data_IF_659225448505
#
_entry.id   IF_659225448505
#
_cell.length_a   1.000
_cell.length_b   1.000
_cell.length_c   1.000
_cell.angle_alpha   90.00
_cell.angle_beta   90.00
_cell.angle_gamma   90.00
#
_symmetry.space_group_name_H-M   'P 1'
#
loop_
_entity.id
_entity.type
_entity.pdbx_description
1 polymer ?
#
# COMPACT_ATOMS: atom_id res chain seq x y z
N UNK A 1 -1.04 -36.99 1.99
CA UNK A 1 -1.51 -37.47 2.17
C UNK A 1 -0.80 -39.03 0.80
N UNK A 2 -0.57 -38.43 -0.12
CA UNK A 2 0.46 -39.46 -1.14
C UNK A 2 1.88 -40.24 -0.71
N UNK A 3 1.58 -39.75 -0.65
CA UNK A 3 3.28 -39.91 0.62
C UNK A 3 2.90 -41.18 1.78
N UNK A 4 1.94 -40.90 2.46
CA UNK A 4 1.64 -42.03 3.15
C UNK A 4 0.72 -43.58 2.56
N UNK A 5 -0.16 -43.18 1.53
CA UNK A 5 -0.57 -44.69 0.94
C UNK A 5 0.21 -45.41 0.23
N UNK A 6 1.65 -44.48 0.28
CA UNK A 6 2.86 -45.43 -0.79
C UNK A 6 3.50 -46.50 0.50
N UNK A 7 3.72 -45.68 1.53
CA UNK A 7 4.14 -46.54 2.37
C UNK A 7 3.68 -47.86 2.90
N UNK A 8 2.25 -47.97 2.65
CA UNK A 8 1.39 -49.24 2.98
C UNK A 8 1.41 -49.99 1.88
N UNK A 9 2.14 -49.52 0.52
CA UNK A 9 2.43 -50.72 -0.80
C UNK A 9 3.67 -51.10 -0.90
N UNK A 10 4.61 -50.46 0.10
CA UNK A 10 6.09 -50.98 0.26
C UNK A 10 6.54 -52.03 0.46
N UNK A 11 6.78 -53.04 0.03
CA UNK A 11 7.62 -54.59 0.33
C UNK A 11 8.52 -54.00 1.75
N UNK A 12 8.73 -54.75 2.52
CA UNK A 12 9.35 -54.78 3.69
C UNK A 12 10.87 -54.73 3.34
N UNK A 13 11.00 -55.58 2.25
CA UNK A 13 12.72 -56.02 1.22
C UNK A 13 13.28 -54.43 0.55
N UNK A 14 12.06 -54.09 -0.02
CA UNK A 14 12.54 -52.68 0.09
C UNK A 14 13.56 -51.14 1.11
N UNK A 15 12.50 -51.68 1.72
CA UNK A 15 13.19 -50.83 3.15
C UNK A 15 14.35 -50.75 3.28
N UNK A 16 14.40 -51.99 3.80
CA UNK A 16 16.06 -52.98 4.11
C UNK A 16 16.93 -53.02 3.03
N UNK A 17 16.80 -52.03 1.54
CA UNK A 17 18.03 -51.95 0.46
C UNK A 17 18.47 -50.38 0.49
N UNK A 18 17.74 -49.58 0.89
CA UNK A 18 17.64 -48.36 1.24
C UNK A 18 17.67 -47.52 -0.69
N UNK A 19 17.04 -48.21 -1.58
CA UNK A 19 16.46 -47.61 -2.87
C UNK A 19 15.41 -47.14 -2.85
N UNK A 20 14.77 -46.58 -1.82
CA UNK A 20 13.51 -45.71 -1.62
C UNK A 20 13.41 -44.33 -2.51
N UNK A 21 13.29 -44.89 -3.71
CA UNK A 21 13.60 -43.48 -4.29
C UNK A 21 11.90 -42.79 -4.36
N UNK A 22 11.68 -41.93 -3.79
CA UNK A 22 9.71 -42.09 -3.75
C UNK A 22 10.10 -40.84 -4.86
N UNK A 23 10.13 -41.13 -6.25
CA UNK A 23 9.74 -40.48 -7.75
C UNK A 23 8.38 -40.86 -7.64
N UNK A 24 7.59 -39.49 -6.70
CA UNK A 24 6.40 -39.13 -7.18
C UNK A 24 6.39 -38.49 -8.65
N UNK A 25 5.85 -38.47 -9.57
CA UNK A 25 6.39 -37.85 -10.73
C UNK A 25 5.50 -36.75 -10.64
N UNK A 26 6.50 -35.51 -10.68
CA UNK A 26 6.10 -34.02 -10.02
C UNK A 26 4.99 -33.25 -10.69
N UNK A 27 4.39 -34.06 -11.69
CA UNK A 27 2.87 -33.08 -12.16
C UNK A 27 2.07 -33.53 -11.33
N UNK A 28 1.50 -34.64 -10.77
CA UNK A 28 0.50 -34.98 -9.96
C UNK A 28 0.14 -34.46 -8.35
N UNK A 29 1.46 -34.20 -8.09
CA UNK A 29 1.86 -33.16 -6.71
C UNK A 29 1.65 -31.58 -7.28
N UNK A 30 2.02 -31.24 -8.02
CA UNK A 30 2.10 -29.71 -8.83
C UNK A 30 0.84 -29.76 -9.41
N UNK A 31 0.05 -30.42 -9.65
CA UNK A 31 -1.79 -30.48 -10.43
C UNK A 31 -2.35 -30.56 -8.46
N UNK A 32 -2.04 -30.72 -7.36
CA UNK A 32 -2.72 -30.71 -6.51
C UNK A 32 -2.63 -29.75 -5.93
N UNK A 33 -1.07 -29.11 -6.02
CA UNK A 33 -0.78 -27.20 -5.62
C UNK A 33 -2.07 -26.41 -5.71
N UNK A 34 -2.06 -26.87 -7.26
CA UNK A 34 -2.26 -25.67 -8.06
C UNK A 34 -4.43 -26.09 -8.10
N UNK A 35 -4.85 -26.94 -7.49
CA UNK A 35 -6.11 -26.95 -7.38
C UNK A 35 -6.42 -26.92 -5.87
N UNK A 36 -5.52 -26.86 -4.81
CA UNK A 36 -5.76 -26.37 -3.86
C UNK A 36 -5.18 -24.79 -4.10
N UNK A 37 -4.93 -24.46 -4.59
CA UNK A 37 -4.45 -22.69 -4.32
C UNK A 37 -5.49 -21.91 -5.39
N UNK A 38 -6.31 -23.00 -6.08
CA UNK A 38 -6.96 -22.26 -6.88
C UNK A 38 -8.69 -22.86 -6.11
N UNK A 39 -8.77 -23.03 -4.94
CA UNK A 39 -9.75 -23.82 -4.38
C UNK A 39 -9.56 -22.74 -2.87
N UNK A 40 -8.80 -22.02 -2.72
CA UNK A 40 -8.56 -21.19 -1.54
C UNK A 40 -8.50 -19.87 -2.24
N UNK A 41 -8.01 -19.52 -3.17
CA UNK A 41 -8.60 -18.42 -4.03
C UNK A 41 -10.17 -18.18 -4.29
N UNK A 42 -11.01 -19.28 -4.49
CA UNK A 42 -12.67 -19.33 -4.66
C UNK A 42 -13.26 -19.22 -3.34
N UNK A 43 -12.40 -19.70 -2.50
CA UNK A 43 -12.85 -19.36 -0.90
C UNK A 43 -13.08 -18.07 -0.28
N UNK A 44 -11.61 -17.58 -0.89
CA UNK A 44 -11.55 -15.71 0.09
C UNK A 44 -12.60 -15.19 -1.06
N UNK A 45 -12.16 -15.28 -2.33
CA UNK A 45 -13.17 -14.01 -3.39
C UNK A 45 -14.89 -14.42 -3.14
N UNK A 46 -14.50 -15.60 -3.23
CA UNK A 46 -16.77 -15.87 -3.35
C UNK A 46 -17.23 -16.09 -4.58
N UNK A 47 -16.17 -15.34 -5.74
CA UNK A 47 -16.49 -15.09 -7.06
C UNK A 47 -15.45 -16.05 -8.39
N UNK A 48 -16.07 -16.42 -9.13
CA UNK A 48 -15.33 -17.72 -9.75
C UNK A 48 -14.51 -17.00 -11.01
N UNK A 49 -15.51 -15.57 -11.44
CA UNK A 49 -14.44 -14.83 -12.19
C UNK A 49 -13.40 -14.60 -12.35
N UNK A 50 -13.12 -13.63 -10.63
CA UNK A 50 -12.46 -13.11 -10.57
C UNK A 50 -11.13 -13.94 -9.46
N UNK A 51 -12.00 -15.39 -9.42
CA UNK A 51 -10.66 -16.63 -9.05
C UNK A 51 -10.03 -16.62 -9.86
N UNK A 52 -10.53 -17.07 -11.38
CA UNK A 52 -10.32 -17.92 -12.58
C UNK A 52 -9.09 -16.21 -13.16
N UNK A 53 -9.49 -15.27 -13.02
CA UNK A 53 -8.54 -13.96 -13.15
C UNK A 53 -7.06 -13.98 -12.21
N UNK A 54 -7.26 -14.11 -11.39
CA UNK A 54 -6.71 -14.37 -10.83
C UNK A 54 -5.40 -15.37 -10.58
N UNK A 55 -5.80 -16.59 -10.90
CA UNK A 55 -5.53 -17.88 -11.38
C UNK A 55 -4.47 -17.83 -12.30
N UNK A 56 -4.73 -17.77 -13.17
CA UNK A 56 -4.60 -17.74 -15.08
C UNK A 56 -3.06 -16.23 -14.73
N UNK A 57 -3.41 -15.02 -14.04
CA UNK A 57 -2.91 -14.15 -13.60
C UNK A 57 -1.29 -14.58 -13.34
N UNK A 58 -1.46 -15.06 -12.47
CA UNK A 58 -0.55 -15.63 -11.12
C UNK A 58 0.34 -17.06 -11.96
N UNK A 59 -0.35 -17.91 -12.89
CA UNK A 59 0.77 -18.40 -13.71
C UNK A 59 0.91 -17.89 -14.73
N UNK A 60 0.52 -17.11 -15.36
CA UNK A 60 1.10 -16.25 -16.71
C UNK A 60 2.05 -15.63 -16.12
N UNK A 61 2.35 -14.79 -14.71
CA UNK A 61 3.30 -13.82 -14.16
C UNK A 61 4.35 -14.95 -14.12
N UNK A 62 4.53 -16.10 -13.90
CA UNK A 62 5.17 -16.68 -13.05
C UNK A 62 5.81 -17.71 -14.26
N UNK A 63 5.12 -17.61 -15.17
CA UNK A 63 5.71 -18.39 -16.43
C UNK A 63 6.33 -17.38 -17.41
N UNK A 64 5.90 -15.99 -17.48
CA UNK A 64 6.91 -14.74 -18.24
C UNK A 64 7.82 -14.58 -17.35
N UNK A 65 7.82 -14.85 -16.36
CA UNK A 65 8.98 -14.10 -14.97
C UNK A 65 10.40 -15.49 -15.25
N UNK A 66 9.75 -16.69 -14.64
CA UNK A 66 10.80 -17.53 -14.83
C UNK A 66 11.63 -17.73 -16.83
N UNK A 67 10.97 -17.64 -17.54
CA UNK A 67 11.31 -17.53 -18.97
C UNK A 67 12.03 -16.90 -19.35
N UNK A 68 11.49 -15.22 -18.57
CA UNK A 68 12.55 -13.90 -18.95
C UNK A 68 13.87 -14.47 -18.50
N UNK A 69 13.81 -15.00 -17.01
CA UNK A 69 15.36 -15.27 -15.89
C UNK A 69 15.75 -16.19 -17.00
N UNK A 70 15.36 -17.22 -17.54
CA UNK A 70 15.78 -18.41 -18.10
C UNK A 70 16.44 -18.07 -19.67
N UNK A 71 15.90 -16.90 -20.60
CA UNK A 71 16.79 -16.58 -21.39
C UNK A 71 17.91 -15.49 -21.26
N UNK A 72 17.88 -14.72 -19.82
CA UNK A 72 18.65 -13.89 -19.88
C UNK A 72 20.01 -14.93 -19.08
N UNK A 73 19.97 -16.05 -18.34
CA UNK A 73 21.15 -16.81 -18.46
C UNK A 73 21.60 -17.43 -19.51
N UNK A 74 20.71 -17.77 -20.94
CA UNK A 74 21.03 -18.20 -21.73
C UNK A 74 22.21 -17.66 -22.48
N UNK A 75 21.99 -16.24 -22.81
CA UNK A 75 22.05 -15.36 -24.06
C UNK A 75 24.21 -15.59 -23.95
N UNK A 76 24.63 -15.91 -22.97
CA UNK A 76 25.99 -15.89 -23.37
C UNK A 76 27.12 -16.41 -23.28
N UNK A 77 27.81 -16.86 -24.41
CA UNK A 77 28.88 -18.18 -24.35
C UNK A 77 30.15 -17.76 -23.84
N UNK A 78 30.46 -18.24 -22.13
CA UNK A 78 31.31 -17.89 -21.55
C UNK A 78 32.46 -18.54 -22.37
N UNK A 79 33.65 -17.98 -22.70
CA UNK A 79 35.24 -19.14 -23.21
C UNK A 79 35.74 -19.85 -22.21
N UNK A 80 35.63 -20.93 -22.27
CA UNK A 80 36.43 -21.93 -22.21
C UNK A 80 38.02 -21.54 -21.87
N UNK A 81 38.15 -21.17 -20.52
CA UNK A 81 39.64 -20.62 -19.98
C UNK A 81 40.16 -19.70 -19.17
N UNK A 82 38.94 -19.72 -18.55
CA UNK A 82 39.34 -18.98 -17.82
C UNK A 82 39.40 -19.33 -16.04
N UNK A 83 40.27 -18.74 -15.59
CA UNK A 83 40.45 -19.76 -14.06
C UNK A 83 39.93 -19.07 -12.86
N UNK A 84 39.08 -19.23 -12.10
CA UNK A 84 38.66 -18.64 -11.37
C UNK A 84 37.49 -18.82 -10.31
N UNK A 85 37.05 -18.43 -8.96
CA UNK A 85 36.07 -19.15 -8.58
C UNK A 85 34.80 -18.31 -8.84
N UNK A 86 34.82 -17.23 -9.36
CA UNK A 86 33.91 -16.08 -10.05
C UNK A 86 33.33 -17.35 -11.06
N UNK A 87 34.45 -17.34 -12.50
CA UNK A 87 33.65 -17.91 -13.56
C UNK A 87 33.51 -19.66 -13.49
N UNK A 88 33.91 -20.09 -12.61
CA UNK A 88 33.30 -21.35 -12.15
C UNK A 88 31.58 -20.92 -11.46
N UNK A 89 31.51 -19.90 -11.13
CA UNK A 89 30.40 -19.92 -10.10
C UNK A 89 29.58 -19.56 -11.49
N UNK A 90 29.54 -18.43 -12.42
CA UNK A 90 28.81 -18.00 -13.74
C UNK A 90 28.62 -19.52 -14.76
N UNK A 91 29.54 -20.45 -14.40
CA UNK A 91 29.40 -21.88 -15.64
C UNK A 91 28.19 -22.82 -15.00
N UNK A 92 28.24 -22.65 -13.77
CA UNK A 92 27.34 -23.55 -12.51
C UNK A 92 26.00 -22.71 -12.66
N UNK A 93 25.64 -21.83 -12.73
CA UNK A 93 24.45 -20.80 -13.05
C UNK A 93 23.79 -20.65 -14.13
N UNK A 94 24.87 -20.88 -15.12
CA UNK A 94 24.13 -21.35 -16.76
C UNK A 94 23.79 -22.63 -16.71
N UNK A 95 24.66 -23.65 -16.35
CA UNK A 95 24.36 -25.08 -17.03
C UNK A 95 22.83 -25.69 -16.18
N UNK A 96 22.59 -24.98 -14.81
CA UNK A 96 21.67 -25.43 -14.51
C UNK A 96 20.28 -24.27 -14.74
N UNK A 97 20.11 -23.68 -15.96
CA UNK A 97 19.30 -22.63 -16.19
C UNK A 97 17.94 -22.64 -15.93
N UNK A 98 17.27 -23.76 -15.79
CA UNK A 98 16.45 -23.85 -15.44
C UNK A 98 16.02 -23.99 -13.94
N UNK A 99 16.40 -24.40 -13.17
CA UNK A 99 16.78 -24.53 -11.29
C UNK A 99 16.54 -23.27 -10.92
N UNK A 100 18.26 -22.52 -11.62
CA UNK A 100 18.68 -21.40 -10.96
C UNK A 100 17.57 -20.70 -11.34
N UNK A 101 16.54 -20.39 -12.64
CA UNK A 101 15.61 -19.43 -12.68
C UNK A 101 13.98 -19.13 -11.92
N UNK A 102 13.87 -20.74 -11.47
CA UNK A 102 12.73 -21.29 -10.59
C UNK A 102 13.45 -20.32 -9.06
N UNK A 103 14.20 -20.79 -8.75
CA UNK A 103 15.06 -20.12 -7.58
C UNK A 103 15.02 -18.76 -7.25
N UNK A 104 15.77 -17.94 -8.59
CA UNK A 104 15.30 -16.71 -9.06
C UNK A 104 14.28 -15.91 -8.77
N UNK A 105 13.28 -16.49 -9.07
CA UNK A 105 12.13 -16.33 -9.54
C UNK A 105 11.74 -16.28 -7.99
N UNK A 106 11.38 -17.07 -7.40
CA UNK A 106 11.58 -17.64 -5.94
C UNK A 106 11.65 -16.31 -5.13
N UNK A 107 12.81 -16.29 -5.18
CA UNK A 107 13.01 -15.37 -4.15
C UNK A 107 13.09 -13.75 -4.40
N UNK A 108 12.80 -13.73 -6.00
CA UNK A 108 12.41 -12.01 -6.30
C UNK A 108 10.79 -12.22 -5.89
N UNK A 109 10.28 -13.04 -6.15
CA UNK A 109 8.60 -12.82 -5.01
C UNK A 109 8.62 -12.45 -3.60
N UNK A 110 9.60 -13.26 -3.05
CA UNK A 110 9.86 -13.39 -1.44
C UNK A 110 10.10 -11.88 -1.21
N UNK A 111 11.45 -11.55 -1.78
CA UNK A 111 11.85 -10.43 -1.75
C UNK A 111 11.07 -9.03 -2.01
N UNK A 112 10.06 -9.03 -2.84
CA UNK A 112 10.05 -8.16 -3.34
C UNK A 112 7.94 -8.01 -2.38
N UNK A 113 7.48 -9.66 -2.36
CA UNK A 113 6.02 -9.01 -1.01
C UNK A 113 6.92 -8.63 0.06
N UNK A 114 7.96 -8.62 0.61
CA UNK A 114 8.56 -8.29 1.88
C UNK A 114 8.93 -7.18 1.64
N UNK A 115 9.50 -6.50 0.45
CA UNK A 115 9.17 -4.90 0.20
C UNK A 115 8.02 -4.21 0.19
N UNK A 116 6.96 -4.35 -0.19
CA UNK A 116 5.90 -4.11 -0.59
C UNK A 116 4.65 -3.71 0.99
N UNK A 117 5.11 -5.31 1.07
CA UNK A 117 4.44 -5.19 2.78
C UNK A 117 5.22 -4.35 3.91
N UNK A 118 6.43 -3.80 3.72
CA UNK A 118 7.19 -3.27 3.89
C UNK A 118 7.08 -1.63 4.13
N UNK A 119 7.12 -1.19 2.72
CA UNK A 119 6.81 0.31 2.65
C UNK A 119 5.27 0.48 2.66
N UNK A 120 4.80 -0.21 2.37
CA UNK A 120 3.07 -0.10 2.54
C UNK A 120 2.67 0.09 4.36
N UNK A 121 3.43 -0.72 5.25
CA UNK A 121 3.73 -0.24 6.54
C UNK A 121 4.11 0.74 6.93
N UNK A 122 5.38 1.47 6.78
CA UNK A 122 5.99 2.74 6.64
C UNK A 122 5.21 3.65 6.17
N UNK A 123 4.64 3.89 4.88
CA UNK A 123 3.77 4.64 4.39
C UNK A 123 2.47 5.19 4.98
N UNK A 124 2.07 3.97 5.12
CA UNK A 124 0.91 4.24 5.73
C UNK A 124 0.84 5.39 7.24
N UNK A 125 2.19 4.86 7.93
CA UNK A 125 2.42 5.44 9.72
C UNK A 125 3.09 6.93 9.15
N UNK A 126 3.80 7.20 7.92
CA UNK A 126 4.39 8.30 8.01
C UNK A 126 3.50 9.37 7.59
N UNK A 127 3.06 9.11 6.15
CA UNK A 127 1.74 10.08 5.61
C UNK A 127 0.70 10.00 7.05
N UNK A 128 -0.29 9.64 7.55
CA UNK A 128 -0.57 9.92 8.68
C UNK A 128 -0.53 10.76 10.52
N UNK A 129 0.40 10.45 10.48
CA UNK A 129 1.61 10.81 11.61
C UNK A 129 2.01 12.38 11.29
N UNK A 130 2.06 13.19 9.80
CA UNK A 130 2.70 14.04 9.47
C UNK A 130 1.11 14.73 8.98
N UNK A 131 0.13 14.15 8.49
CA UNK A 131 -1.12 15.23 7.52
C UNK A 131 -1.97 15.45 8.87
N UNK A 132 -1.15 15.46 10.66
CA UNK A 132 -2.36 15.95 11.68
C UNK A 132 -1.11 16.76 12.48
N UNK A 133 -0.70 18.11 12.28
CA UNK A 133 -0.09 19.08 13.05
C UNK A 133 -0.43 18.56 14.66
N UNK A 134 0.52 19.08 15.27
CA UNK A 134 0.40 18.92 16.78
C UNK A 134 -1.09 20.07 16.84
N UNK A 135 -0.56 21.23 16.23
CA UNK A 135 -1.47 22.25 16.57
C UNK A 135 -3.62 22.64 15.66
N UNK A 136 -3.51 21.30 15.21
CA UNK A 136 -4.72 20.90 14.81
C UNK A 136 -5.47 21.80 15.33
N UNK A 137 -6.94 22.16 14.70
CA UNK A 137 -7.74 22.14 15.70
C UNK A 137 -8.41 21.26 15.89
N UNK A 138 -8.88 21.10 17.49
CA UNK A 138 -9.35 19.71 18.48
C UNK A 138 -10.78 19.97 18.28
N UNK A 139 -11.25 21.10 18.52
CA UNK A 139 -12.70 21.93 19.18
C UNK A 139 -13.30 22.47 17.24
N UNK A 140 -14.84 22.09 17.24
CA UNK A 140 -15.71 22.65 16.90
C UNK A 140 -16.51 23.48 17.49
N UNK A 141 -17.11 24.77 16.82
CA UNK A 141 -18.10 25.47 17.63
C UNK A 141 -19.06 25.50 15.93
N UNK A 142 -20.46 25.26 16.51
CA UNK A 142 -21.71 25.55 15.80
C UNK A 142 -22.51 26.13 16.33
N UNK A 143 -23.41 26.65 15.27
CA UNK A 143 -24.84 27.67 16.02
C UNK A 143 -24.40 28.89 16.77
N UNK A 144 -23.20 29.38 15.95
CA UNK A 144 -23.15 30.59 17.01
C UNK A 144 -23.52 31.85 16.20
N UNK A 145 -24.25 32.37 17.08
CA UNK A 145 -25.25 33.52 16.30
C UNK A 145 -24.47 35.10 15.90
N UNK A 146 -25.18 35.31 15.15
CA UNK A 146 -24.60 36.47 14.58
C UNK A 146 -24.18 38.02 15.80
N UNK A 147 -24.58 37.71 17.02
CA UNK A 147 -24.86 38.40 18.04
C UNK A 147 -23.37 37.93 19.11
N UNK A 148 -23.06 36.80 19.39
CA UNK A 148 -22.26 35.86 19.96
C UNK A 148 -20.74 36.12 19.05
N UNK A 149 -20.77 35.93 17.92
CA UNK A 149 -19.94 36.10 16.75
C UNK A 149 -18.36 36.90 17.49
N UNK A 150 -18.80 37.78 17.93
CA UNK A 150 -17.86 39.26 18.56
C UNK A 150 -16.88 38.95 19.71
N UNK A 151 -18.29 38.63 20.60
CA UNK A 151 -17.88 38.19 22.15
C UNK A 151 -17.23 37.06 22.27
N UNK A 152 -17.14 35.49 20.98
CA UNK A 152 -17.03 34.77 21.29
C UNK A 152 -15.80 34.68 20.69
N UNK A 153 -15.37 35.71 19.36
CA UNK A 153 -14.02 35.62 19.12
C UNK A 153 -12.72 36.35 19.92
N UNK A 154 -13.56 37.47 20.91
CA UNK A 154 -13.02 38.21 21.84
C UNK A 154 -12.27 36.75 22.71
N UNK A 155 -13.43 36.49 23.13
CA UNK A 155 -12.52 35.20 24.71
C UNK A 155 -12.28 34.05 23.96
N UNK A 156 -12.02 33.95 23.19
CA UNK A 156 -11.25 32.97 21.77
C UNK A 156 -9.55 33.88 22.16
N UNK A 157 -9.37 35.22 21.83
CA UNK A 157 -8.76 36.45 21.40
C UNK A 157 -7.58 35.92 23.29
N UNK A 158 -8.32 36.41 23.94
CA UNK A 158 -7.82 36.56 25.54
C UNK A 158 -7.66 35.89 26.04
N UNK A 159 -7.81 34.22 25.47
CA UNK A 159 -7.19 33.20 26.20
C UNK A 159 -6.16 32.50 25.64
N UNK A 160 -5.72 33.30 24.78
CA UNK A 160 -4.62 32.97 23.49
C UNK A 160 -5.02 31.55 22.93
N UNK A 161 -6.55 31.25 21.93
CA UNK A 161 -7.20 30.19 21.73
C UNK A 161 -6.87 31.02 20.09
N UNK A 162 -6.29 29.72 19.49
CA UNK A 162 -6.19 30.31 17.61
C UNK A 162 -7.40 29.25 17.03
N UNK A 163 -7.90 30.67 16.91
CA UNK A 163 -9.25 29.98 15.79
C UNK A 163 -9.15 30.16 14.28
N UNK A 164 -9.45 29.05 13.64
CA UNK A 164 -9.99 29.42 11.73
C UNK A 164 -11.15 30.98 11.97
N UNK A 165 -11.24 30.89 10.44
CA UNK A 165 -12.32 31.85 10.57
C UNK A 165 -13.63 31.71 10.49
N UNK A 166 -14.46 32.60 10.99
CA UNK A 166 -15.60 32.13 11.40
C UNK A 166 -17.08 32.35 10.07
N UNK A 167 -16.78 31.01 9.72
CA UNK A 167 -17.84 30.89 8.50
C UNK A 167 -19.15 30.78 8.56
N UNK A 168 -20.30 31.72 8.08
CA UNK A 168 -21.29 31.64 7.80
C UNK A 168 -22.00 30.65 7.16
N UNK A 169 -23.05 29.98 7.76
CA UNK A 169 -23.69 29.12 7.27
C UNK A 169 -25.00 28.65 7.51
N UNK A 170 -25.69 28.11 6.20
CA UNK A 170 -26.81 27.72 6.19
C UNK A 170 -27.05 26.58 5.47
N UNK A 171 -28.74 25.78 5.97
CA UNK A 171 -28.93 24.50 5.06
C UNK A 171 -29.56 25.20 3.33
N UNK A 172 -29.34 24.40 2.78
CA UNK A 172 -30.09 24.80 1.18
C UNK A 172 -30.37 23.43 0.65
N UNK A 173 -31.05 23.31 -0.01
CA UNK A 173 -30.92 21.80 -1.48
C UNK A 173 -30.79 22.72 -2.60
N UNK A 174 -29.81 22.36 -3.72
CA UNK A 174 -29.56 22.84 -4.97
C UNK A 174 -30.26 21.62 -5.56
N UNK A 175 -30.65 22.30 -7.09
CA UNK A 175 -31.47 21.72 -7.93
C UNK A 175 -30.75 22.36 -9.24
N UNK A 176 -31.50 21.62 -10.94
CA UNK A 176 -30.91 22.63 -11.91
C UNK A 176 -32.40 22.31 -12.52
N UNK A 177 -32.36 23.71 -13.20
CA UNK A 177 -33.84 24.38 -14.11
C UNK A 177 -34.41 23.47 -15.20
N UNK A 178 -33.83 22.24 -15.46
CA UNK A 178 -34.51 21.38 -16.65
C UNK A 178 -35.14 20.27 -15.64
N UNK A 179 -35.15 20.23 -14.51
CA UNK A 179 -35.90 18.87 -13.48
C UNK A 179 -37.49 19.35 -13.66
N UNK A 180 -38.08 18.97 -14.68
CA UNK A 180 -39.73 18.77 -14.33
C UNK A 180 -40.27 17.63 -13.49
N UNK A 181 -39.26 16.86 -13.38
CA UNK A 181 -39.75 15.78 -13.02
C UNK A 181 -39.12 15.55 -11.39
N UNK A 182 -39.65 15.61 -10.24
CA UNK A 182 -39.39 15.25 -8.67
C UNK A 182 -38.38 14.17 -8.31
N UNK A 183 -38.09 13.24 -9.04
CA UNK A 183 -37.00 12.38 -9.32
C UNK A 183 -35.42 13.20 -9.30
N UNK A 184 -35.60 14.05 -9.88
CA UNK A 184 -34.13 14.35 -10.63
C UNK A 184 -33.86 15.72 -9.45
N UNK A 185 -34.17 16.05 -8.20
CA UNK A 185 -33.78 17.02 -7.66
C UNK A 185 -32.52 16.05 -7.15
N UNK A 186 -31.64 16.56 -6.48
CA UNK A 186 -30.12 16.49 -5.61
C UNK A 186 -30.92 16.58 -4.37
N UNK A 187 -31.74 15.81 -3.50
CA UNK A 187 -32.40 15.88 -2.42
C UNK A 187 -31.87 15.53 -1.33
N UNK A 188 -30.43 16.55 -1.31
CA UNK A 188 -30.07 16.37 -0.15
C UNK A 188 -29.95 17.69 0.80
N UNK A 189 -29.89 18.39 1.78
CA UNK A 189 -29.33 19.47 2.22
C UNK A 189 -28.42 19.72 2.35
N UNK A 190 -27.67 20.57 1.52
CA UNK A 190 -25.99 20.94 2.07
C UNK A 190 -25.68 21.75 2.99
N UNK A 191 -24.85 21.57 3.87
CA UNK A 191 -24.27 22.80 4.56
C UNK A 191 -23.68 23.73 3.63
N UNK A 192 -24.25 25.03 2.97
CA UNK A 192 -23.31 25.86 2.11
C UNK A 192 -23.18 27.05 3.34
N UNK A 193 -21.70 27.54 2.61
CA UNK A 193 -20.94 29.11 3.49
C UNK A 193 -20.89 29.71 1.97
N UNK A 194 -21.01 31.08 2.69
CA UNK A 194 -20.22 32.25 1.55
C UNK A 194 -18.85 32.85 1.72
N UNK A 195 -17.67 32.72 1.20
CA UNK A 195 -17.04 33.79 1.47
C UNK A 195 -16.02 34.54 0.55
N UNK A 196 -15.63 35.77 0.34
CA UNK A 196 -14.74 35.96 -0.52
C UNK A 196 -13.43 35.45 -0.83
N UNK A 197 -12.68 34.99 0.08
CA UNK A 197 -11.32 34.56 -0.05
C UNK A 197 -11.63 32.78 -0.14
N UNK A 198 -10.71 32.22 -0.92
CA UNK A 198 -10.88 30.87 -1.24
C UNK A 198 -10.11 30.21 -0.16
N UNK A 199 -10.55 29.51 1.08
CA UNK A 199 -10.30 29.03 2.01
C UNK A 199 -8.82 27.95 1.70
N UNK A 200 -7.78 28.15 2.78
CA UNK A 200 -6.86 27.15 2.93
C UNK A 200 -6.90 25.60 2.69
N UNK A 201 -6.09 25.39 1.98
CA UNK A 201 -5.79 24.15 1.43
C UNK A 201 -7.23 23.64 0.34
N UNK A 202 -7.85 24.44 -0.27
CA UNK A 202 -9.11 24.19 -1.66
C UNK A 202 -8.03 24.98 -2.96
N UNK A 203 -7.82 23.92 -3.78
CA UNK A 203 -7.21 23.76 -4.68
C UNK A 203 -8.40 24.23 -6.47
N UNK A 204 -8.50 25.15 -6.60
CA UNK A 204 -9.30 25.52 -8.39
C UNK A 204 -8.93 24.29 -9.30
N UNK A 205 -9.58 23.24 -9.52
CA UNK A 205 -9.43 22.62 -10.45
C UNK A 205 -9.90 22.87 -12.28
N UNK A 206 -11.12 23.70 -12.11
CA UNK A 206 -11.70 24.08 -13.57
C UNK A 206 -11.92 25.43 -12.93
N UNK A 207 -12.21 26.28 -14.13
CA UNK A 207 -12.57 27.61 -13.60
C UNK A 207 -11.97 28.78 -12.38
N UNK A 208 -12.55 29.62 -12.55
CA UNK A 208 -11.69 30.80 -11.40
C UNK A 208 -12.81 31.05 -9.96
N UNK A 209 -11.57 31.68 -9.75
CA UNK A 209 -12.38 31.81 -8.23
C UNK A 209 -13.13 33.34 -8.33
N UNK A 210 -13.89 33.60 -7.45
CA UNK A 210 -15.31 34.52 -7.78
C UNK A 210 -14.40 35.81 -8.00
N UNK A 211 -14.84 36.18 -9.63
CA UNK A 211 -14.54 37.10 -10.24
C UNK A 211 -15.08 38.59 -9.64
N UNK A 212 -14.41 39.49 -9.54
CA UNK A 212 -15.24 40.91 -8.70
C UNK A 212 -16.40 41.73 -9.40
N UNK A 213 -16.68 41.20 -10.72
CA UNK A 213 -17.60 41.41 -11.67
C UNK A 213 -18.90 40.50 -12.25
N UNK A 214 -18.92 39.34 -11.55
CA UNK A 214 -19.63 38.28 -11.37
C UNK A 214 -20.04 38.14 -10.38
N UNK A 215 -21.25 38.05 -9.74
CA UNK A 215 -21.62 38.45 -8.25
C UNK A 215 -22.62 37.06 -8.10
N UNK A 216 -22.79 36.41 -9.11
CA UNK A 216 -23.58 35.12 -8.75
C UNK A 216 -23.58 33.70 -9.22
N UNK A 217 -21.91 33.75 -8.53
CA UNK A 217 -21.47 32.45 -8.70
C UNK A 217 -21.15 31.48 -7.45
N UNK A 218 -21.30 29.96 -7.77
CA UNK A 218 -21.17 28.96 -6.64
C UNK A 218 -19.91 28.75 -7.14
N UNK A 219 -19.09 28.26 -6.23
CA UNK A 219 -17.88 26.75 -6.28
C UNK A 219 -18.25 25.42 -5.38
N UNK A 220 -18.14 24.52 -6.51
CA UNK A 220 -18.75 23.26 -5.95
C UNK A 220 -17.25 22.38 -5.57
N UNK A 221 -17.25 21.45 -4.64
CA UNK A 221 -16.22 20.62 -4.61
C UNK A 221 -16.23 19.07 -6.35
N UNK A 222 -15.27 19.00 -6.26
CA UNK A 222 -15.19 18.16 -6.92
C UNK A 222 -16.44 16.37 -6.92
N UNK A 223 -16.10 16.30 -5.87
CA UNK A 223 -16.98 15.21 -5.64
C UNK A 223 -18.45 15.08 -5.59
N UNK A 224 -19.29 16.46 -5.42
CA UNK A 224 -20.21 17.01 -5.62
C UNK A 224 -20.27 17.10 -7.52
N UNK A 225 -19.65 17.79 -7.84
CA UNK A 225 -19.39 17.84 -9.41
C UNK A 225 -19.78 16.95 -10.27
N UNK A 226 -18.77 15.80 -9.96
CA UNK A 226 -18.84 14.83 -10.57
C UNK A 226 -20.15 13.63 -9.91
N UNK A 227 -20.31 13.76 -9.28
CA UNK A 227 -21.77 13.07 -8.39
C UNK A 227 -22.81 13.47 -9.41
N UNK A 228 -23.30 14.61 -9.24
CA UNK A 228 -24.58 15.39 -9.97
C UNK A 228 -24.39 15.88 -11.27
N UNK A 229 -23.57 15.65 -11.73
CA UNK A 229 -22.79 15.93 -13.30
C UNK A 229 -22.99 17.55 -13.30
N UNK A 230 -22.75 18.88 -12.72
CA UNK A 230 -22.32 20.01 -12.39
C UNK A 230 -21.02 20.44 -13.39
N UNK A 231 -21.38 20.83 -14.59
CA UNK A 231 -20.47 21.65 -15.29
C UNK A 231 -20.55 23.24 -15.15
N UNK A 232 -19.20 23.32 -15.41
CA UNK A 232 -19.16 25.16 -15.33
C UNK A 232 -20.19 25.61 -16.15
N UNK A 233 -20.51 26.87 -15.75
CA UNK A 233 -21.56 27.39 -16.41
C UNK A 233 -23.25 27.07 -16.59
N UNK A 234 -23.63 25.60 -15.39
CA UNK A 234 -24.58 25.39 -15.42
C UNK A 234 -25.10 26.35 -14.52
N UNK A 235 -26.15 26.65 -14.75
CA UNK A 235 -27.64 27.15 -14.03
C UNK A 235 -27.85 26.37 -12.27
N UNK A 236 -27.67 26.92 -11.85
CA UNK A 236 -28.21 26.27 -10.54
C UNK A 236 -29.25 27.03 -9.27
N UNK A 237 -30.21 26.59 -8.94
CA UNK A 237 -31.00 26.94 -7.99
C UNK A 237 -30.69 26.32 -6.60
N UNK A 238 -30.53 27.23 -5.26
CA UNK A 238 -30.14 27.29 -3.96
C UNK A 238 -31.52 27.47 -3.45
N UNK A 239 -31.80 26.73 -2.96
CA UNK A 239 -33.36 27.07 -2.23
C UNK A 239 -32.94 27.00 -0.51
N UNK A 240 -33.30 28.23 0.51
CA UNK A 240 -32.77 28.17 1.77
C UNK A 240 -34.15 28.39 2.01
N UNK A 241 -35.02 27.85 3.16
CA UNK A 241 -35.83 27.86 3.61
C UNK A 241 -37.34 27.87 2.38
N UNK A 242 -37.75 29.32 2.67
CA UNK A 242 -38.84 30.04 1.04
C UNK A 242 -38.14 30.35 -0.19
N UNK A 243 -36.83 30.83 0.28
CA UNK A 243 -36.15 31.40 -0.74
C UNK A 243 -35.29 30.82 -1.77
N UNK A 244 -35.48 31.56 -3.13
CA UNK A 244 -34.81 30.62 -4.33
C UNK A 244 -33.92 31.49 -4.69
N UNK A 245 -32.80 30.96 -4.34
CA UNK A 245 -31.67 31.46 -5.33
C UNK A 245 -31.26 31.31 -6.40
N UNK A 246 -30.69 32.31 -7.59
CA UNK A 246 -30.69 31.74 -8.97
C UNK A 246 -28.78 31.93 -9.06
N UNK A 247 -28.33 30.96 -9.74
CA UNK A 247 -26.68 31.18 -9.27
C UNK A 247 -26.22 30.36 -10.33
N UNK A 248 -24.80 30.58 -10.72
CA UNK A 248 -24.41 29.58 -12.18
C UNK A 248 -23.00 28.74 -11.01
N UNK A 249 -22.23 27.65 -11.57
CA UNK A 249 -21.16 27.13 -11.47
C UNK A 249 -20.17 27.51 -11.95
N UNK A 250 -19.49 28.68 -11.38
CA UNK A 250 -18.35 29.08 -11.52
C UNK A 250 -17.00 28.35 -11.21
N UNK A 251 -16.70 27.69 -10.85
CA UNK A 251 -15.54 26.68 -10.73
C UNK A 251 -15.70 25.19 -9.73
N UNK A 252 -15.19 24.39 -10.20
CA UNK A 252 -14.72 23.51 -9.08
C UNK A 252 -13.64 23.19 -8.67
N UNK A 253 -13.33 22.64 -7.08
CA UNK A 253 -12.53 22.55 -6.39
C UNK A 253 -12.07 20.98 -5.77
N UNK A 254 -10.76 21.04 -5.55
CA UNK A 254 -10.65 19.99 -4.54
C UNK A 254 -10.66 20.48 -3.26
N UNK A 255 -11.18 19.80 -2.27
CA UNK A 255 -11.43 20.05 -0.55
C UNK A 255 -10.41 19.03 -0.11
N UNK A 256 -9.72 19.36 1.29
CA UNK A 256 -8.79 18.58 1.84
C UNK A 256 -9.88 18.29 3.24
N UNK A 257 -10.35 17.57 3.25
CA UNK A 257 -11.18 16.89 4.39
C UNK A 257 -10.42 16.89 6.09
N UNK A 258 -8.92 16.54 5.08
CA UNK A 258 -8.63 16.09 6.54
C UNK A 258 -7.68 16.92 7.50
N UNK A 259 -8.04 18.39 7.16
CA UNK A 259 -7.22 19.20 7.86
C UNK A 259 -8.14 19.90 9.14
N UNK A 260 -8.78 19.00 9.78
CA UNK A 260 -9.63 19.12 11.06
C UNK A 260 -10.58 21.11 11.01
N UNK A 261 -10.69 21.33 9.87
CA UNK A 261 -10.76 22.82 9.56
C UNK A 261 -12.42 22.83 9.14
N UNK A 262 -13.05 23.56 9.49
CA UNK A 262 -14.69 23.93 8.50
C UNK A 262 -14.44 23.55 6.86
N UNK A 263 -14.93 22.49 6.38
CA UNK A 263 -14.92 22.84 5.02
C UNK A 263 -16.02 22.80 4.31
N UNK A 264 -16.58 22.67 3.22
CA UNK A 264 -18.20 23.21 2.37
C UNK A 264 -17.72 22.50 1.23
N UNK A 265 -19.07 21.60 0.86
CA UNK A 265 -19.17 20.94 -0.61
C UNK A 265 -19.41 22.25 -1.48
N UNK A 266 -20.04 23.68 -1.15
CA UNK A 266 -20.24 24.47 -1.62
C UNK A 266 -20.42 25.61 -1.23
N UNK A 267 -19.76 26.28 -1.84
CA UNK A 267 -19.46 28.11 -1.37
C UNK A 267 -20.32 28.78 -2.54
N UNK A 268 -20.30 29.77 -2.20
CA UNK A 268 -21.35 31.15 -2.80
C UNK A 268 -20.59 32.04 -2.74
N UNK A 269 -21.07 32.93 -3.22
CA UNK A 269 -20.28 34.78 -3.49
C UNK A 269 -21.11 35.57 -2.40
N UNK A 270 -20.73 36.08 -1.40
CA UNK A 270 -21.39 36.90 -0.26
C UNK A 270 -22.95 37.56 -0.72
N UNK A 271 -22.51 37.98 -2.03
CA UNK A 271 -23.33 38.69 -2.34
C UNK A 271 -25.11 38.32 -2.34
N UNK A 272 -25.15 37.05 -2.72
CA UNK A 272 -26.00 36.25 -3.24
C UNK A 272 -26.78 36.05 -1.63
N UNK A 273 -26.28 35.98 -0.59
CA UNK A 273 -26.65 35.70 0.51
C UNK A 273 -27.26 37.05 1.59
N UNK A 274 -27.42 38.27 1.14
CA UNK A 274 -26.99 39.08 2.38
C UNK A 274 -27.87 39.50 2.91
N UNK A 275 -29.72 38.80 2.49
CA UNK A 275 -30.59 39.01 3.41
C UNK A 275 -30.59 37.05 3.83
N UNK A 276 -30.06 36.70 4.10
CA UNK A 276 -30.31 34.95 4.22
C UNK A 276 -29.67 35.06 5.84
N UNK A 277 -30.84 34.54 6.71
CA UNK A 277 -30.41 34.32 8.33
C UNK A 277 -29.35 33.22 8.25
N UNK A 278 -28.11 33.31 9.36
CA UNK A 278 -27.21 32.23 9.49
C UNK A 278 -26.70 32.41 10.65
N UNK A 279 -26.36 31.36 10.62
CA UNK A 279 -25.42 30.34 12.10
C UNK A 279 -23.31 30.43 11.60
N UNK A 280 -22.88 31.02 12.56
CA UNK A 280 -21.24 30.48 12.20
C UNK A 280 -21.20 29.37 12.87
N UNK A 281 -20.15 28.64 12.12
CA UNK A 281 -18.97 27.58 12.44
C UNK A 281 -17.96 27.93 12.55
N UNK A 282 -16.61 27.75 13.75
CA UNK A 282 -15.35 27.71 13.73
C UNK A 282 -14.91 26.35 14.04
N UNK A 283 -13.53 26.50 13.65
CA UNK A 283 -12.47 25.25 14.60
C UNK A 283 -11.50 26.68 15.42
N UNK A 284 -10.72 25.51 16.44
CA UNK A 284 -9.92 26.30 17.26
C UNK A 284 -9.02 24.94 17.87
N UNK A 285 -7.72 25.13 18.12
CA UNK A 285 -7.23 24.32 19.21
C UNK A 285 -7.24 24.62 20.52
N UNK A 286 -8.01 23.93 21.84
CA UNK A 286 -7.58 24.01 22.82
C UNK A 286 -6.69 23.33 23.54
N UNK A 287 -5.43 23.24 24.32
CA UNK A 287 -4.42 22.39 24.29
C UNK A 287 -5.03 21.56 25.34
N UNK A 288 -4.85 20.08 25.85
CA UNK A 288 -5.22 19.61 27.09
C UNK A 288 -4.75 19.84 28.24
N UNK A 289 -3.79 20.88 29.05
CA UNK A 289 -4.16 21.71 29.90
C UNK A 289 -4.95 22.91 30.16
N UNK A 290 -5.58 23.38 28.97
CA UNK A 290 -6.85 24.39 28.98
C UNK A 290 -8.38 24.22 28.72
N UNK A 291 -8.33 22.57 28.73
CA UNK A 291 -9.64 22.09 28.39
C UNK A 291 -10.87 22.34 29.57
N UNK A 292 -10.39 22.94 30.44
CA UNK A 292 -11.68 23.46 31.28
C UNK A 292 -12.52 25.03 30.35
N UNK A 293 -11.75 25.48 29.41
CA UNK A 293 -12.41 26.57 28.56
C UNK A 293 -13.47 25.97 27.52
N UNK A 294 -13.73 24.78 27.43
CA UNK A 294 -14.42 24.43 26.31
C UNK A 294 -15.86 24.37 27.56
N UNK A 295 -15.95 24.17 28.18
CA UNK A 295 -16.57 24.05 29.44
C UNK A 295 -16.84 25.50 29.80
N UNK A 296 -16.17 26.18 29.78
CA UNK A 296 -16.46 27.95 29.94
C UNK A 296 -17.35 28.70 28.72
N UNK A 297 -16.48 28.77 28.20
CA UNK A 297 -17.05 28.09 26.81
C UNK A 297 -18.66 28.16 26.69
N UNK A 298 -19.14 26.65 26.57
CA UNK A 298 -20.52 26.51 26.45
C UNK A 298 -21.24 26.68 27.92
N UNK A 299 -20.66 27.71 28.87
CA UNK A 299 -21.63 28.02 30.05
C UNK A 299 -21.69 29.24 29.07
N UNK A 300 -21.06 30.09 28.65
CA UNK A 300 -21.16 31.72 28.44
C UNK A 300 -22.17 31.85 27.26
N UNK A 301 -21.62 30.96 26.42
CA UNK A 301 -22.38 31.08 25.22
C UNK A 301 -23.37 29.88 24.87
N UNK A 302 -24.59 29.85 25.58
CA UNK A 302 -25.83 28.80 25.66
C UNK A 302 -25.97 28.53 24.18
N UNK A 303 -26.34 29.23 23.12
CA UNK A 303 -26.57 28.91 22.14
C UNK A 303 -25.85 28.09 21.03
N UNK A 304 -23.82 28.29 21.84
CA UNK A 304 -23.07 27.57 21.01
C UNK A 304 -23.00 25.92 21.58
N UNK A 305 -22.89 25.15 20.36
CA UNK A 305 -22.36 23.47 20.66
C UNK A 305 -21.25 23.52 20.24
N UNK A 306 -20.19 23.10 21.23
CA UNK A 306 -19.02 22.68 20.97
C UNK A 306 -18.57 21.64 21.38
N UNK A 307 -18.03 20.82 19.91
CA UNK A 307 -17.96 19.41 20.06
C UNK A 307 -16.35 19.46 19.79
N UNK A 308 -15.67 18.92 20.95
CA UNK A 308 -14.47 18.06 20.85
C UNK A 308 -14.20 16.73 19.98
N UNK A 309 -13.39 16.91 19.18
CA UNK A 309 -13.20 16.18 18.24
C UNK A 309 -11.84 14.89 19.05
N UNK A 310 -11.27 15.72 19.79
CA UNK A 310 -9.60 14.79 20.25
C UNK A 310 -9.95 13.27 20.83
N UNK A 311 -11.56 12.64 21.12
CA UNK A 311 -11.39 11.16 21.16
C UNK A 311 -11.49 10.71 20.05
N UNK A 312 -12.22 11.36 18.87
CA UNK A 312 -12.45 10.69 17.75
C UNK A 312 -10.72 10.82 16.88
N UNK A 313 -9.87 11.66 16.99
CA UNK A 313 -8.63 12.01 16.54
C UNK A 313 -7.77 10.48 17.11
N UNK A 314 -7.91 10.39 18.83
CA UNK A 314 -7.79 9.23 19.56
C UNK A 314 -8.02 7.79 18.93
N UNK A 315 -8.93 7.52 18.79
CA UNK A 315 -10.00 6.80 18.31
C UNK A 315 -9.08 6.23 17.04
N UNK A 316 -9.01 7.47 15.96
CA UNK A 316 -8.25 7.17 14.73
C UNK A 316 -6.81 6.66 14.75
N UNK A 317 -6.10 7.38 15.54
CA UNK A 317 -5.07 6.66 16.02
C UNK A 317 -4.87 5.41 16.35
N UNK A 318 -5.68 4.95 17.42
CA UNK A 318 -5.67 3.70 18.15
C UNK A 318 -6.04 2.25 16.57
N UNK A 319 -7.05 2.92 15.47
CA UNK A 319 -7.13 1.91 14.72
C UNK A 319 -6.12 1.92 13.78
N UNK A 320 -5.66 3.14 13.16
CA UNK A 320 -4.35 3.52 12.37
C UNK A 320 -3.10 2.09 13.23
N UNK A 321 -3.00 2.25 14.69
CA UNK A 321 -1.95 1.50 15.40
C UNK A 321 -1.86 0.06 15.43
N UNK A 322 -3.21 0.04 15.17
CA UNK A 322 -3.59 -1.63 15.31
C UNK A 322 -3.88 -1.85 13.70
N UNK A 323 -3.90 -1.59 12.62
CA UNK A 323 -3.99 -2.09 11.26
C UNK A 323 -2.08 -1.67 10.96
N UNK A 324 -1.22 -0.97 11.46
CA UNK A 324 -0.32 -1.05 11.48
C UNK A 324 1.07 -2.06 12.46
N UNK A 325 0.09 -2.78 12.92
CA UNK A 325 0.69 -3.83 14.19
C UNK A 325 -0.05 -5.10 13.15
N UNK A 326 -1.20 -4.94 12.54
CA UNK A 326 -1.60 -5.98 11.52
C UNK A 326 -1.01 -6.19 10.01
N UNK A 327 -0.25 -5.11 9.50
CA UNK A 327 0.47 -5.05 8.76
C UNK A 327 1.88 -5.80 8.73
N UNK A 328 2.46 -5.60 10.05
CA UNK A 328 4.15 -5.78 10.53
C UNK A 328 3.85 -7.50 11.13
N UNK A 329 2.60 -7.96 11.66
CA UNK A 329 2.53 -9.40 11.62
C UNK A 329 2.35 -10.05 10.14
N UNK A 330 1.78 -9.64 9.16
CA UNK A 330 2.09 -10.20 8.13
C UNK A 330 3.14 -9.88 7.53
N UNK A 331 3.67 -8.73 7.25
CA UNK A 331 5.46 -8.60 7.60
C UNK A 331 6.17 -9.87 7.61
N UNK A 332 6.13 -9.82 8.95
CA UNK A 332 6.48 -11.12 10.03
C UNK A 332 6.57 -12.41 9.36
N UNK A 333 4.83 -13.04 9.04
CA UNK A 333 4.73 -13.84 8.45
C UNK A 333 4.94 -14.37 6.97
N UNK A 334 5.11 -13.41 6.40
CA UNK A 334 5.22 -13.35 4.85
C UNK A 334 7.39 -13.01 4.69
N UNK A 335 8.47 -12.71 5.45
CA UNK A 335 9.70 -12.49 5.77
C UNK A 335 9.92 -14.10 6.38
N UNK A 336 9.19 -14.43 6.96
CA UNK A 336 9.74 -15.56 7.57
C UNK A 336 9.17 -17.33 6.33
N UNK A 337 7.72 -16.85 5.75
CA UNK A 337 7.76 -17.86 4.93
C UNK A 337 8.42 -17.43 3.35
N UNK A 338 9.22 -16.22 2.79
CA UNK A 338 10.03 -16.37 2.53
C UNK A 338 11.63 -17.10 2.51
N UNK A 339 11.63 -16.76 3.91
CA UNK A 339 13.19 -17.88 4.40
C UNK A 339 12.72 -19.13 4.66
N UNK A 340 11.85 -20.04 5.08
CA UNK A 340 11.91 -21.40 4.38
C UNK A 340 11.59 -21.34 2.87
N UNK A 341 10.94 -20.69 2.38
CA UNK A 341 11.09 -21.30 0.88
C UNK A 341 12.31 -21.17 0.04
N UNK A 342 13.16 -20.37 0.53
CA UNK A 342 14.64 -20.11 0.23
C UNK A 342 15.10 -21.11 0.76
N UNK A 343 15.25 -21.69 2.34
CA UNK A 343 15.96 -22.49 2.57
C UNK A 343 15.53 -24.12 2.01
N UNK A 344 14.15 -24.45 1.44
CA UNK A 344 14.11 -25.43 0.94
C UNK A 344 14.58 -25.69 -0.76
N UNK A 345 14.83 -24.01 -1.48
CA UNK A 345 14.91 -24.36 -2.70
C UNK A 345 16.48 -24.30 -2.74
N UNK A 346 17.74 -24.04 -1.43
CA UNK A 346 18.74 -24.28 -1.55
C UNK A 346 18.87 -25.80 -0.96
N UNK A 347 18.45 -26.34 -0.21
CA UNK A 347 18.51 -27.29 0.11
C UNK A 347 18.04 -28.68 -1.05
N UNK A 348 17.40 -28.09 -1.82
CA UNK A 348 17.16 -29.13 -3.20
C UNK A 348 18.40 -28.93 -4.26
N UNK A 349 18.70 -28.00 -3.91
CA UNK A 349 19.84 -27.42 -4.97
C UNK A 349 21.41 -27.84 -4.28
N UNK A 350 21.23 -28.38 -2.67
CA UNK A 350 22.55 -29.11 -2.14
C UNK A 350 22.90 -30.33 -2.37
N UNK A 351 22.06 -30.92 -2.73
CA UNK A 351 21.88 -32.15 -2.98
C UNK A 351 22.40 -33.23 -3.99
N UNK A 352 22.68 -31.87 -5.10
CA UNK A 352 23.70 -32.30 -6.17
C UNK A 352 24.85 -31.81 -6.48
N UNK A 353 24.99 -30.56 -5.77
CA UNK A 353 26.30 -29.88 -5.33
C UNK A 353 27.03 -30.40 -4.73
N UNK A 354 26.71 -31.34 -3.81
CA UNK A 354 27.03 -32.36 -2.71
C UNK A 354 28.07 -33.50 -3.82
N UNK A 355 27.22 -33.84 -4.65
CA UNK A 355 28.11 -34.80 -5.32
C UNK A 355 28.87 -34.25 -6.23
N UNK A 356 28.77 -33.10 -7.14
CA UNK A 356 29.74 -32.50 -8.05
C UNK A 356 30.98 -31.87 -7.30
N UNK A 357 30.80 -31.38 -5.80
CA UNK A 357 32.10 -31.07 -5.00
C UNK A 357 32.51 -32.57 -4.54
N UNK A 358 32.07 -33.39 -4.79
CA UNK A 358 33.26 -35.01 -4.24
C UNK A 358 34.03 -35.13 -5.43
N UNK A 359 33.23 -35.33 -6.58
CA UNK A 359 33.99 -35.11 -7.66
C UNK A 359 35.06 -34.23 -8.20
N UNK A 360 34.83 -32.89 -8.18
CA UNK A 360 36.36 -31.64 -8.28
C UNK A 360 37.24 -32.02 -6.83
N UNK A 361 37.17 -32.12 -6.00
CA UNK A 361 37.68 -32.99 -4.65
C UNK A 361 38.40 -34.16 -5.26
N UNK A 362 37.71 -34.94 -6.31
CA UNK A 362 38.66 -36.01 -6.42
C UNK A 362 39.70 -35.76 -7.75
N UNK A 363 39.47 -34.88 -8.57
CA UNK A 363 40.40 -33.67 -9.68
C UNK A 363 41.10 -33.03 -8.91
N UNK A 364 41.36 -32.66 -7.32
CA UNK A 364 42.68 -32.01 -6.91
C UNK A 364 41.89 -30.51 -6.98
N UNK A 365 40.74 -29.99 -6.57
CA UNK A 365 40.13 -28.92 -6.04
C UNK A 365 40.43 -29.12 -4.78
N UNK A 366 40.51 -27.45 -4.62
CA UNK A 366 40.87 -26.98 -2.74
C UNK A 366 39.34 -26.70 -2.32
N UNK A 367 39.40 -27.10 -0.91
CA UNK A 367 37.75 -27.00 -0.11
C UNK A 367 37.60 -25.86 -0.34
N UNK A 368 38.49 -24.50 -0.11
CA UNK A 368 38.86 -23.14 -0.67
C UNK A 368 38.03 -22.59 -2.16
N UNK A 369 38.34 -23.50 -2.80
CA UNK A 369 38.25 -23.30 -4.33
C UNK A 369 36.38 -23.60 -4.41
N UNK A 370 36.05 -24.70 -3.96
CA UNK A 370 34.88 -24.85 -3.57
C UNK A 370 33.92 -23.88 -3.08
N UNK A 371 34.28 -23.59 -1.73
CA UNK A 371 33.54 -23.04 -0.66
C UNK A 371 33.66 -21.52 -1.40
N UNK A 372 34.51 -20.81 -2.59
CA UNK A 372 34.14 -19.72 -2.94
C UNK A 372 33.41 -19.70 -3.91
N UNK A 373 33.58 -20.49 -4.74
CA UNK A 373 32.73 -20.68 -6.01
C UNK A 373 31.12 -20.47 -5.48
N UNK A 374 30.91 -21.45 -5.02
CA UNK A 374 29.64 -21.89 -4.22
C UNK A 374 28.71 -20.60 -3.34
N UNK A 375 29.76 -19.64 -2.60
CA UNK A 375 29.35 -18.19 -1.94
C UNK A 375 29.19 -17.55 -3.43
N UNK A 376 29.60 -17.30 -4.19
CA UNK A 376 29.99 -16.56 -5.25
C UNK A 376 28.39 -16.71 -6.29
N UNK A 377 28.32 -18.44 -6.61
CA UNK A 377 26.81 -18.23 -7.00
C UNK A 377 25.87 -18.17 -6.59
N UNK A 378 25.63 -18.50 -4.97
CA UNK A 378 24.92 -17.97 -4.01
C UNK A 378 24.95 -16.17 -4.11
N UNK A 379 25.80 -15.35 -3.97
CA UNK A 379 25.47 -13.78 -3.64
C UNK A 379 25.18 -13.34 -5.09
N UNK A 380 25.52 -13.89 -6.16
CA UNK A 380 24.84 -13.75 -7.65
C UNK A 380 23.66 -13.87 -7.35
N UNK A 381 22.96 -15.09 -7.44
CA UNK A 381 21.55 -15.67 -6.92
C UNK A 381 20.98 -14.32 -6.62
N UNK A 382 21.22 -14.51 -5.12
CA UNK A 382 20.74 -13.34 -4.71
C UNK A 382 20.70 -11.95 -4.80
N UNK A 383 22.12 -11.38 -5.26
CA UNK A 383 21.80 -9.90 -6.06
C UNK A 383 20.61 -9.96 -6.98
N UNK A 384 20.43 -10.89 -7.97
CA UNK A 384 19.77 -11.06 -8.99
C UNK A 384 18.37 -10.69 -8.88
N UNK A 385 18.05 -12.17 -7.56
CA UNK A 385 16.75 -12.30 -7.16
C UNK A 385 16.37 -10.69 -6.21
N UNK A 386 17.44 -10.28 -5.67
CA UNK A 386 17.02 -8.89 -5.10
C UNK A 386 16.61 -7.86 -5.88
N UNK A 387 17.41 -7.25 -6.68
CA UNK A 387 16.91 -6.59 -8.14
C UNK A 387 15.74 -6.62 -8.65
N UNK A 388 15.40 -8.00 -9.38
CA UNK A 388 14.47 -8.19 -9.71
C UNK A 388 13.19 -8.35 -8.22
N UNK A 389 13.39 -8.57 -7.35
CA UNK A 389 12.57 -8.14 -6.21
C UNK A 389 12.30 -6.33 -5.83
N UNK A 390 13.42 -5.43 -6.11
CA UNK A 390 12.82 -4.16 -5.56
C UNK A 390 11.98 -3.74 -7.11
N UNK A 391 11.97 -4.18 -8.21
CA UNK A 391 11.20 -3.72 -9.57
C UNK A 391 10.59 -4.05 -9.47
N UNK A 392 9.77 -5.32 -8.86
CA UNK A 392 8.81 -6.14 -8.54
C UNK A 392 8.20 -4.82 -7.18
N UNK A 393 8.46 -4.97 -6.20
CA UNK A 393 8.33 -3.79 -5.03
C UNK A 393 8.06 -2.48 -5.95
N UNK A 394 8.79 -1.95 -6.63
CA UNK A 394 8.49 -0.85 -7.36
C UNK A 394 6.46 -0.61 -8.07
N UNK A 395 6.83 -2.05 -8.96
CA UNK A 395 5.12 -2.02 -10.13
C UNK A 395 4.07 -2.19 -8.62
N UNK A 396 4.50 -3.16 -7.59
CA UNK A 396 3.69 -3.17 -6.35
C UNK A 396 2.99 -1.72 -5.71
N UNK A 397 4.09 -1.15 -5.66
CA UNK A 397 3.80 0.25 -4.44
C UNK A 397 2.99 1.19 -5.84
N UNK A 398 3.78 1.35 -6.58
CA UNK A 398 3.13 2.19 -7.70
C UNK A 398 1.41 2.09 -7.89
N UNK A 399 1.45 0.77 -8.14
CA UNK A 399 -0.42 0.41 -8.48
C UNK A 399 -0.98 0.79 -6.86
N UNK A 400 -0.54 0.41 -5.98
CA UNK A 400 -1.10 0.26 -4.93
C UNK A 400 -1.44 2.21 -4.48
N UNK A 401 -0.66 3.00 -4.83
CA UNK A 401 -0.05 4.22 -5.00
C UNK A 401 -1.67 4.85 -5.28
N UNK A 402 -1.42 4.66 -7.04
CA UNK A 402 -2.40 4.78 -7.60
C UNK A 402 -3.85 4.57 -8.35
N UNK A 403 -4.07 3.46 -7.57
CA UNK A 403 -5.07 2.75 -8.05
C UNK A 403 -6.05 2.81 -6.32
N UNK A 404 -5.40 2.59 -5.05
CA UNK A 404 -6.15 2.16 -4.20
C UNK A 404 -6.09 3.36 -3.14
N UNK A 405 -4.96 4.11 -3.29
CA UNK A 405 -5.06 4.98 -2.33
C UNK A 405 -5.18 6.60 -3.32
N UNK A 406 -5.10 6.36 -4.65
CA UNK A 406 -5.26 7.58 -5.12
C UNK A 406 -4.44 9.00 -5.44
N UNK A 407 -3.14 8.31 -5.01
CA UNK A 407 -2.00 9.41 -4.65
C UNK A 407 -1.10 9.45 -5.66
N UNK A 408 -0.48 10.52 -5.89
CA UNK A 408 0.86 10.19 -6.71
C UNK A 408 1.70 9.71 -5.89
N UNK A 409 2.14 8.81 -7.56
CA UNK A 409 3.41 7.93 -7.26
C UNK A 409 4.47 8.65 -6.74
N UNK A 410 5.21 7.72 -5.33
CA UNK A 410 6.25 8.52 -4.96
C UNK A 410 8.04 7.63 -5.05
N UNK A 411 8.29 8.17 -5.34
CA UNK A 411 9.91 7.70 -5.75
C UNK A 411 10.46 7.23 -4.28
N UNK A 412 10.93 5.99 -3.81
CA UNK A 412 11.57 5.04 -2.61
C UNK A 412 12.98 4.92 -3.08
N UNK A 413 14.30 5.71 -3.03
CA UNK A 413 15.33 4.84 -3.46
C UNK A 413 15.93 3.96 -2.60
N UNK A 414 15.60 4.22 -1.12
CA UNK A 414 15.73 2.64 0.05
C UNK A 414 15.13 1.48 -1.14
N UNK A 415 14.11 1.22 -1.83
CA UNK A 415 13.60 0.14 -1.81
C UNK A 415 15.14 -0.13 -2.65
N UNK A 416 15.58 0.44 -3.62
CA UNK A 416 16.44 0.16 -4.98
C UNK A 416 17.55 -0.63 -4.28
N UNK A 417 18.24 -0.17 -3.07
CA UNK A 417 19.37 -0.37 -2.14
C UNK A 417 18.73 -1.65 -1.37
N UNK A 418 17.94 -1.97 -0.60
CA UNK A 418 17.62 -2.71 0.64
C UNK A 418 16.92 -4.03 -0.56
N UNK A 419 16.55 -3.79 -1.52
CA UNK A 419 16.44 -5.09 -2.57
C UNK A 419 17.89 -6.06 -2.70
N UNK A 420 18.59 -5.66 -2.63
CA UNK A 420 19.70 -6.19 -3.30
C UNK A 420 20.69 -6.86 -2.47
N UNK A 421 20.48 -6.08 -1.65
CA UNK A 421 20.91 -6.36 0.10
C UNK A 421 20.36 -7.50 0.41
N UNK A 422 19.44 -7.00 0.67
CA UNK A 422 18.48 -8.17 1.52
C UNK A 422 18.65 -9.69 0.93
N UNK A 423 18.72 -9.37 -0.69
CA UNK A 423 19.07 -10.79 -1.71
C UNK A 423 20.25 -11.33 -1.50
N UNK A 424 21.07 -10.71 -1.17
CA UNK A 424 22.34 -10.88 -1.05
C UNK A 424 23.11 -11.53 0.48
N UNK A 425 22.69 -10.81 1.39
CA UNK A 425 22.53 -11.50 3.02
C UNK A 425 21.90 -12.39 3.53
N UNK A 426 20.17 -12.26 2.97
CA UNK A 426 19.57 -13.85 3.25
C UNK A 426 20.20 -15.19 2.84
N UNK A 427 20.27 -14.86 0.97
CA UNK A 427 21.28 -16.09 0.40
C UNK A 427 22.32 -16.21 0.87
N UNK A 428 23.13 -15.64 1.05
CA UNK A 428 24.55 -15.81 0.95
C UNK A 428 24.64 -16.38 2.22
N UNK A 429 23.74 -16.11 3.73
CA UNK A 429 24.20 -16.41 5.06
C UNK A 429 23.02 -17.83 4.64
N UNK A 430 22.34 -18.18 4.24
CA UNK A 430 21.59 -19.61 4.26
C UNK A 430 22.83 -20.27 3.73
N UNK A 431 23.09 -20.20 2.41
CA UNK A 431 24.32 -20.42 1.70
C UNK A 431 25.82 -21.46 2.67
N UNK A 432 26.01 -20.13 3.22
CA UNK A 432 27.20 -20.49 3.85
C UNK A 432 27.17 -20.74 5.47
N UNK A 433 25.86 -21.32 5.84
CA UNK A 433 25.58 -22.23 6.79
C UNK A 433 25.53 -23.47 6.25
N UNK A 434 24.58 -23.69 5.42
CA UNK A 434 24.67 -25.18 4.32
C UNK A 434 26.20 -25.52 3.75
N UNK A 435 27.06 -24.65 3.26
CA UNK A 435 27.93 -25.21 2.75
C UNK A 435 29.20 -25.59 4.29
N UNK A 436 29.16 -25.06 5.45
CA UNK A 436 29.48 -25.75 6.78
C UNK A 436 29.26 -26.91 7.20
N UNK A 437 28.27 -27.35 6.30
CA UNK A 437 27.61 -29.01 6.88
C UNK A 437 28.97 -29.36 5.41
N UNK A 438 29.14 -29.08 4.57
CA UNK A 438 29.70 -30.43 3.71
C UNK A 438 30.82 -30.31 3.36
N UNK A 439 31.62 -29.37 3.88
CA UNK A 439 33.04 -29.52 3.72
C UNK A 439 33.73 -29.69 5.29
N UNK A 440 33.14 -30.57 5.99
CA UNK A 440 33.47 -31.30 7.10
C UNK A 440 33.72 -32.78 6.99
N UNK A 441 33.01 -33.64 6.02
CA UNK A 441 32.82 -34.56 5.24
C UNK A 441 33.85 -35.18 4.45
N UNK A 442 34.14 -35.99 4.58
CA UNK A 442 35.36 -36.95 3.90
C UNK A 442 34.92 -37.08 2.57
N UNK A 443 35.76 -37.07 0.97
CA UNK A 443 35.04 -37.01 0.02
C UNK A 443 34.43 -38.53 -0.24
N UNK A 444 34.89 -39.54 0.90
CA UNK A 444 34.55 -41.30 0.10
C UNK A 444 33.25 -41.16 0.86
N UNK A 445 32.70 -40.11 2.45
CA UNK A 445 31.62 -40.12 2.48
C UNK A 445 30.57 -39.73 2.02
N UNK A 446 31.00 -38.84 0.98
CA UNK A 446 29.91 -38.00 0.13
C UNK A 446 29.46 -38.84 -1.12
N UNK A 447 30.32 -39.81 -1.36
CA UNK A 447 30.34 -40.63 -2.95
C UNK A 447 29.73 -41.58 -2.25
N UNK A 448 29.31 -42.32 -1.27
CA UNK A 448 28.79 -43.33 -0.97
C UNK A 448 26.81 -43.25 -0.47
N UNK A 449 26.51 -42.39 -0.39
CA UNK A 449 25.71 -41.32 -0.44
C UNK A 449 25.11 -40.96 -1.19
#
# INVERSE_FOLDING_TARGET
YPHITKLITISPMRVLKDDVSFDYGFIPVFLMGLAAFFLLLYLYTSQLTLSLIIFFGVIGFSALGIGSIYLLLGKNKTGLGASGPILLALSELRRRKFGNSFQIFAFTIAIGLTLITFSASQNLLGSWQTSIPEDSPNNFAINITPQDKENMQSFLQENDIKSKPFYPVTNAIIFKKDEQNEEDKIDRNFNITWIEELPEQNDILKGEWFDKNLNNGISVSDDISERYELEIGDEVFIKVGEEIIKSYVQSTRTVNWDNFSPNFFIIGHPSLFKDISSTYITSFYIPSDKQYLAADLMREFRTVSVFSIEELIEQIKEIIEQVTQALNSILLLTSLSALFLAFSALQDGFSVRKHQSAVLRTLGASNSLIKQSTLFEFTLLGLISGTLGALVAYAGIYFIETRVFETTASFYPEISIMGPLLGIIVVSSLCYYLISGITRQSPKKLLMQ
#
